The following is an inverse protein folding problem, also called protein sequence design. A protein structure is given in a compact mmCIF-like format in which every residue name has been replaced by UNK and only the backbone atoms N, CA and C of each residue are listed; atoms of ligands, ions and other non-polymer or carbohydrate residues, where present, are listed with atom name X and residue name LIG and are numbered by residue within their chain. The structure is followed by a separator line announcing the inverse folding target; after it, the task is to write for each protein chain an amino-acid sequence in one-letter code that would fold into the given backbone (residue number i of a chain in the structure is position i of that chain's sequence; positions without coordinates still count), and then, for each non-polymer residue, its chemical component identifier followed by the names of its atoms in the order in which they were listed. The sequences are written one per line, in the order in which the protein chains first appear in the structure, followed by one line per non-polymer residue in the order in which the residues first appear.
data_IF_187782515442
#
_entry.id   IF_187782515442
#
_cell.length_a   1.000
_cell.length_b   1.000
_cell.length_c   1.000
_cell.angle_alpha   90.00
_cell.angle_beta   90.00
_cell.angle_gamma   90.00
#
_symmetry.space_group_name_H-M   'P 1'
#
loop_
_entity.id
_entity.type
_entity.pdbx_description
1 polymer ?
#
# COMPACT_ATOMS: atom_id res chain seq x y z
N UNK A 1 -16.72 19.68 30.56
CA UNK A 1 -15.71 19.58 30.11
C UNK A 1 -15.69 19.76 28.19
N UNK A 2 -15.94 20.97 27.79
CA UNK A 2 -16.85 21.33 26.13
C UNK A 2 -15.90 22.97 26.00
N UNK A 3 -14.81 23.39 26.54
CA UNK A 3 -14.40 24.77 26.39
C UNK A 3 -13.31 24.49 25.48
N UNK A 4 -12.59 23.65 25.12
CA UNK A 4 -11.36 23.67 24.72
C UNK A 4 -11.07 23.57 22.93
N UNK A 5 -12.52 23.02 21.87
CA UNK A 5 -12.69 23.17 20.71
C UNK A 5 -12.85 24.94 19.98
N UNK A 6 -12.96 25.67 20.38
CA UNK A 6 -13.73 26.87 20.13
C UNK A 6 -13.01 28.02 19.10
N UNK A 7 -11.60 27.64 19.18
CA UNK A 7 -10.94 28.20 18.40
C UNK A 7 -9.68 28.40 17.56
N UNK A 8 -10.17 27.05 16.47
CA UNK A 8 -8.94 27.26 15.39
C UNK A 8 -10.24 27.11 14.44
N UNK A 9 -9.99 28.13 13.64
CA UNK A 9 -10.21 28.33 12.42
C UNK A 9 -9.30 27.24 11.36
N UNK A 10 -9.19 26.15 11.11
CA UNK A 10 -8.61 25.61 10.30
C UNK A 10 -9.46 25.38 9.17
N UNK A 11 -8.49 26.07 8.33
CA UNK A 11 -8.79 26.03 7.17
C UNK A 11 -7.89 24.80 6.44
N UNK A 12 -9.01 23.97 5.51
CA UNK A 12 -8.83 22.75 5.07
C UNK A 12 -7.67 23.14 3.59
N UNK A 13 -6.74 22.34 4.00
CA UNK A 13 -5.31 22.34 2.81
C UNK A 13 -6.19 21.83 1.70
N UNK A 14 -5.56 23.11 0.54
CA UNK A 14 -6.02 23.53 -0.97
C UNK A 14 -5.64 22.02 -1.94
N UNK A 15 -4.18 21.02 -1.13
CA UNK A 15 -3.40 20.43 -1.84
C UNK A 15 -3.04 18.73 -1.36
N UNK A 16 -3.08 18.04 -1.60
CA UNK A 16 -2.50 16.62 -0.73
C UNK A 16 -1.06 16.71 -1.46
N UNK A 17 -0.15 16.76 -0.04
CA UNK A 17 1.13 16.59 -0.10
C UNK A 17 1.65 14.96 -0.54
N UNK A 18 1.56 14.03 -0.07
CA UNK A 18 0.84 12.42 0.11
C UNK A 18 -0.68 11.79 0.26
N UNK A 19 -0.74 10.90 0.27
CA UNK A 19 -1.84 9.89 0.06
C UNK A 19 -1.63 8.62 1.41
N UNK A 20 -1.56 8.13 1.97
CA UNK A 20 -1.31 6.48 2.47
C UNK A 20 -2.58 6.13 2.93
N UNK A 21 -2.09 4.89 2.40
CA UNK A 21 -3.13 3.59 2.05
C UNK A 21 -2.72 2.87 2.60
N UNK A 22 -3.47 1.80 3.48
CA UNK A 22 -3.87 0.53 3.75
C UNK A 22 -3.83 -0.45 3.06
N UNK A 23 -3.00 -1.01 2.21
CA UNK A 23 -3.11 -2.09 0.73
C UNK A 23 -4.16 -2.65 0.85
N UNK A 24 -4.08 -3.96 2.05
CA UNK A 24 -5.40 -4.53 1.98
C UNK A 24 -6.76 -4.34 2.42
N UNK A 25 -7.07 -2.88 2.95
CA UNK A 25 -8.19 -2.29 2.89
C UNK A 25 -8.50 -1.80 1.20
N UNK A 26 -8.05 -1.79 0.54
CA UNK A 26 -7.87 -1.03 -1.11
C UNK A 26 -8.30 -2.62 -1.88
N UNK A 27 -8.17 -3.63 -1.83
CA UNK A 27 -8.87 -4.98 -1.67
C UNK A 27 -10.09 -5.37 -1.92
N UNK A 28 -10.52 -4.48 -0.25
CA UNK A 28 -11.90 -4.58 -0.21
C UNK A 28 -12.83 -3.41 -0.74
N UNK A 29 -12.13 -2.74 -1.30
CA UNK A 29 -12.49 -1.33 -2.01
C UNK A 29 -12.93 -2.17 -3.72
N UNK A 30 -12.75 -2.91 -4.04
CA UNK A 30 -12.81 -3.39 -5.07
C UNK A 30 -14.40 -4.28 -5.46
N UNK A 31 -14.98 -4.02 -5.53
CA UNK A 31 -16.76 -4.70 -5.83
C UNK A 31 -16.55 -5.91 -6.53
N UNK A 32 -16.09 -5.36 -8.07
CA UNK A 32 -15.90 -6.94 -8.42
C UNK A 32 -14.43 -7.56 -8.94
N UNK A 33 -13.92 -8.04 -8.70
CA UNK A 33 -12.76 -8.28 -8.17
C UNK A 33 -11.89 -8.77 -9.77
N UNK A 34 -11.83 -8.14 -10.72
CA UNK A 34 -11.20 -8.86 -12.21
C UNK A 34 -10.72 -10.55 -11.95
N UNK A 35 -10.69 -11.40 -13.07
CA UNK A 35 -10.70 -12.73 -13.08
C UNK A 35 -9.38 -12.88 -13.31
N UNK A 36 -8.42 -11.98 -13.97
CA UNK A 36 -6.69 -12.56 -13.78
C UNK A 36 -6.22 -11.41 -12.66
N UNK A 37 -4.56 -11.99 -11.92
CA UNK A 37 -4.10 -11.45 -11.03
C UNK A 37 -3.36 -9.70 -12.06
N UNK A 38 -3.00 -10.19 -13.31
CA UNK A 38 -2.71 -8.71 -14.16
C UNK A 38 -3.92 -7.91 -14.24
N UNK A 39 -5.10 -8.23 -14.21
CA UNK A 39 -6.07 -7.05 -14.55
C UNK A 39 -6.44 -6.84 -12.31
N UNK A 40 -6.37 -7.44 -11.55
CA UNK A 40 -6.06 -6.91 -10.23
C UNK A 40 -5.27 -6.24 -10.04
N UNK A 41 -4.24 -6.35 -10.12
CA UNK A 41 -2.72 -5.48 -10.50
C UNK A 41 -3.08 -4.22 -10.98
N UNK A 42 -3.23 -3.84 -12.08
CA UNK A 42 -3.56 -2.93 -13.25
C UNK A 42 -5.37 -2.25 -12.11
N UNK A 43 -6.28 -2.73 -11.83
CA UNK A 43 -7.36 -2.08 -10.99
C UNK A 43 -6.97 -1.29 -9.90
N UNK A 44 -5.76 -2.07 -8.86
CA UNK A 44 -5.34 -1.77 -8.03
C UNK A 44 -4.73 -0.25 -8.16
N UNK A 45 -3.71 -0.43 -9.03
CA UNK A 45 -3.10 0.83 -9.11
C UNK A 45 -3.83 1.80 -10.09
N UNK A 46 -5.12 1.83 -10.44
CA UNK A 46 -6.03 2.91 -10.72
C UNK A 46 -6.29 2.95 -9.84
N UNK A 47 -7.15 2.71 -8.59
CA UNK A 47 -7.13 2.78 -7.36
C UNK A 47 -6.64 3.95 -6.54
N UNK A 48 -5.44 3.37 -6.77
CA UNK A 48 -4.36 4.40 -5.73
C UNK A 48 -3.55 5.57 -6.49
N UNK A 49 -3.40 5.80 -8.11
CA UNK A 49 -3.37 6.67 -8.93
C UNK A 49 -4.17 7.80 -8.85
N UNK A 50 -5.75 7.33 -8.79
CA UNK A 50 -6.56 8.22 -9.00
C UNK A 50 -7.08 8.99 -7.33
N UNK A 51 -6.24 9.01 -6.42
CA UNK A 51 -6.31 9.84 -5.39
C UNK A 51 -5.13 11.56 -5.59
N UNK A 52 -6.29 12.51 -4.90
CA UNK A 52 -5.49 13.60 -6.11
C UNK A 52 -4.13 13.72 -5.20
N UNK A 53 -2.95 13.10 -4.94
CA UNK A 53 -2.00 13.77 -4.80
C UNK A 53 -1.26 12.85 -5.24
N UNK A 54 0.28 13.46 -5.61
CA UNK A 54 1.07 12.95 -6.45
C UNK A 54 2.27 12.08 -6.21
N UNK A 55 2.39 11.84 -4.37
CA UNK A 55 3.30 10.68 -3.97
C UNK A 55 2.03 9.98 -3.66
N UNK A 56 2.26 8.66 -3.35
CA UNK A 56 1.13 7.63 -3.37
C UNK A 56 2.20 6.46 -2.38
N UNK A 57 1.41 6.68 -1.07
CA UNK A 57 2.00 5.76 0.03
C UNK A 57 1.26 4.23 0.14
N UNK A 58 1.38 3.12 -0.85
CA UNK A 58 0.35 2.07 -0.25
C UNK A 58 1.02 1.23 0.70
N UNK A 59 1.00 0.98 2.15
CA UNK A 59 1.05 -0.06 2.93
C UNK A 59 0.63 -1.27 3.24
N UNK A 60 1.28 -2.32 3.40
CA UNK A 60 0.67 -3.50 3.47
C UNK A 60 1.57 -4.33 4.83
N UNK A 61 0.65 -5.18 5.32
CA UNK A 61 1.06 -5.88 6.68
C UNK A 61 2.16 -6.78 5.88
N UNK A 62 3.54 -7.52 7.41
CA UNK A 62 4.30 -8.39 7.32
C UNK A 62 3.37 -9.56 7.49
N UNK A 63 4.00 -10.75 7.49
CA UNK A 63 3.59 -12.03 8.17
C UNK A 63 4.84 -12.37 8.02
N UNK A 64 5.72 -12.20 9.31
CA UNK A 64 6.85 -13.04 10.03
C UNK A 64 6.55 -13.98 11.16
N UNK A 65 7.61 -14.88 11.29
CA UNK A 65 7.37 -15.33 12.26
C UNK A 65 8.74 -15.86 13.22
N UNK A 66 8.90 -16.09 14.16
CA UNK A 66 8.25 -15.71 15.51
C UNK A 66 7.83 -14.17 15.48
N UNK A 67 5.93 -14.27 15.89
CA UNK A 67 5.34 -13.07 15.50
C UNK A 67 4.77 -13.04 17.23
N UNK A 68 4.88 -11.40 18.16
CA UNK A 68 3.60 -11.24 18.98
C UNK A 68 2.45 -11.30 18.43
N UNK A 69 2.06 -11.45 17.37
CA UNK A 69 0.52 -11.86 16.98
C UNK A 69 0.21 -13.32 16.38
N UNK A 70 1.10 -14.41 16.65
CA UNK A 70 0.94 -15.78 16.57
C UNK A 70 -0.26 -16.14 17.36
N UNK A 71 -0.30 -15.68 18.72
CA UNK A 71 -1.23 -16.29 19.73
C UNK A 71 -2.91 -16.18 18.91
N UNK A 72 -2.94 -15.09 18.21
CA UNK A 72 -4.24 -14.23 18.07
C UNK A 72 -4.57 -15.23 16.89
N UNK A 73 -3.58 -15.85 15.61
CA UNK A 73 -3.22 -16.52 14.20
C UNK A 73 -3.59 -17.51 14.79
N UNK A 74 -3.22 -18.46 15.75
CA UNK A 74 -3.49 -19.66 16.30
C UNK A 74 -5.12 -19.99 16.58
N UNK A 75 -5.27 -18.74 17.25
CA UNK A 75 -7.03 -18.63 17.48
C UNK A 75 -7.61 -18.82 16.56
N UNK A 76 -7.21 -18.13 15.29
CA UNK A 76 -8.68 -18.18 13.84
C UNK A 76 -8.44 -19.37 13.46
N UNK A 77 -7.49 -20.58 13.63
CA UNK A 77 -8.15 -21.83 13.18
C UNK A 77 -7.55 -21.95 12.04
N UNK A 78 -6.53 -21.06 11.22
CA UNK A 78 -6.60 -20.44 9.61
C UNK A 78 -5.19 -21.91 9.37
N UNK A 79 -5.82 -23.18 8.60
CA UNK A 79 -4.95 -23.90 7.82
C UNK A 79 -4.12 -23.03 6.78
N UNK A 80 -2.97 -22.24 7.06
CA UNK A 80 -2.54 -21.21 6.09
C UNK A 80 -2.03 -22.29 5.00
N UNK A 81 -2.36 -22.58 3.61
CA UNK A 81 -2.18 -23.17 2.68
C UNK A 81 -1.28 -22.68 1.90
N UNK A 82 0.53 -23.05 1.67
CA UNK A 82 1.23 -22.20 0.84
C UNK A 82 0.73 -21.94 -0.63
N UNK A 83 0.19 -20.82 -1.04
CA UNK A 83 -0.08 -20.23 -2.31
C UNK A 83 0.86 -19.64 -3.23
N UNK A 84 1.25 -19.56 -4.31
CA UNK A 84 1.86 -19.19 -5.36
C UNK A 84 1.18 -18.44 -6.76
N UNK A 85 1.63 -17.00 -6.59
CA UNK A 85 0.94 -16.56 -8.34
C UNK A 85 1.94 -16.91 -9.33
N UNK A 86 1.37 -17.13 -10.21
CA UNK A 86 2.93 -17.78 -11.46
C UNK A 86 2.48 -16.69 -12.48
N UNK A 87 1.93 -15.54 -12.19
CA UNK A 87 2.13 -14.75 -13.29
C UNK A 87 0.63 -13.77 -13.48
N UNK A 88 0.43 -12.71 -14.70
CA UNK A 88 -0.92 -11.87 -14.36
C UNK A 88 -1.30 -12.21 -15.41
N UNK A 89 -1.56 -13.35 -15.87
CA UNK A 89 -2.72 -14.26 -16.66
C UNK A 89 -3.23 -15.42 -16.08
N UNK A 90 -2.83 -15.65 -15.04
CA UNK A 90 -3.44 -16.73 -14.00
C UNK A 90 -4.73 -15.82 -13.31
N UNK A 91 -5.53 -17.04 -13.59
CA UNK A 91 -7.62 -16.92 -12.99
C UNK A 91 -7.15 -16.51 -11.82
N UNK A 92 -7.60 -15.78 -11.22
CA UNK A 92 -7.57 -15.58 -9.57
C UNK A 92 -8.89 -16.67 -8.93
N UNK A 93 -8.63 -17.13 -8.01
CA UNK A 93 -9.89 -17.88 -7.05
C UNK A 93 -10.68 -17.75 -7.35
N UNK A 94 -11.93 -18.86 -7.24
CA UNK A 94 -12.98 -18.38 -6.98
C UNK A 94 -13.79 -17.57 -6.35
N UNK A 95 -13.09 -17.86 -4.67
CA UNK A 95 -13.61 -17.12 -3.29
C UNK A 95 -12.09 -16.25 -2.93
N UNK A 96 -11.95 -15.17 -3.80
CA UNK A 96 -11.17 -14.27 -3.59
C UNK A 96 -10.92 -13.55 -2.12
N UNK A 97 -12.11 -13.39 -1.42
CA UNK A 97 -12.18 -12.71 -0.14
C UNK A 97 -12.13 -14.04 0.56
N UNK A 98 -12.30 -15.36 0.52
CA UNK A 98 -11.58 -16.11 1.58
C UNK A 98 -10.66 -16.25 1.44
N UNK A 99 -9.37 -16.67 0.01
CA UNK A 99 -8.45 -16.07 0.31
C UNK A 99 -7.21 -15.27 0.30
N UNK A 100 -7.90 -14.34 0.56
CA UNK A 100 -7.27 -12.98 1.91
C UNK A 100 -7.61 -13.18 3.34
N UNK A 101 -7.74 -14.09 3.67
CA UNK A 101 -7.72 -14.69 5.09
C UNK A 101 -5.95 -16.09 4.88
N UNK A 102 -5.52 -16.13 3.96
CA UNK A 102 -4.46 -17.12 3.80
C UNK A 102 -2.76 -15.85 3.73
N UNK A 103 -2.67 -16.06 4.81
CA UNK A 103 -1.07 -15.38 4.78
C UNK A 103 -0.45 -15.61 3.67
N UNK A 104 -0.14 -16.89 3.49
CA UNK A 104 0.72 -17.31 2.28
C UNK A 104 0.17 -16.48 1.07
N UNK A 105 -1.41 -16.49 1.27
CA UNK A 105 -2.02 -15.74 -0.48
C UNK A 105 -1.69 -14.18 -0.35
N UNK A 106 -1.37 -13.59 0.91
CA UNK A 106 -1.58 -12.50 1.08
C UNK A 106 -0.22 -11.77 0.65
N UNK A 107 0.58 -12.42 1.03
CA UNK A 107 2.40 -12.66 0.78
C UNK A 107 2.54 -12.64 -0.66
N UNK A 108 2.10 -13.71 -1.30
CA UNK A 108 2.01 -14.10 -3.14
C UNK A 108 1.64 -13.15 -3.54
N UNK A 109 0.56 -12.30 -3.07
CA UNK A 109 -0.39 -11.10 -3.67
C UNK A 109 0.61 -9.67 -3.67
N UNK A 110 0.95 -9.67 -2.77
CA UNK A 110 1.82 -8.24 -2.82
C UNK A 110 3.29 -8.70 -3.75
N UNK A 111 3.88 -9.89 -3.08
CA UNK A 111 5.27 -10.33 -3.99
C UNK A 111 4.65 -9.75 -5.44
N UNK A 112 4.24 -10.54 -6.08
CA UNK A 112 3.20 -10.34 -7.30
C UNK A 112 3.09 -8.76 -7.68
N UNK A 113 2.53 -8.23 -7.09
CA UNK A 113 2.59 -6.41 -7.33
C UNK A 113 3.38 -5.93 -7.24
N UNK A 114 4.59 -6.30 -6.30
CA UNK A 114 5.85 -5.78 -6.71
C UNK A 114 6.49 -6.07 -7.72
N UNK A 115 6.59 -7.01 -8.40
CA UNK A 115 6.62 -7.21 -9.68
C UNK A 115 6.11 -7.15 -10.71
N UNK A 116 5.09 -7.27 -11.01
CA UNK A 116 4.29 -6.67 -12.15
C UNK A 116 4.10 -5.38 -12.21
N UNK A 117 4.34 -4.45 -11.07
CA UNK A 117 4.05 -2.89 -11.02
C UNK A 117 5.75 -2.85 -11.93
N UNK A 118 6.96 -3.27 -11.88
CA UNK A 118 8.11 -3.13 -12.27
C UNK A 118 7.79 -3.14 -13.93
N UNK A 119 6.81 -3.74 -14.59
CA UNK A 119 6.49 -3.80 -15.37
C UNK A 119 6.56 -2.65 -17.00
N UNK A 120 7.20 -2.42 -17.67
CA UNK A 120 6.93 -1.39 -18.80
C UNK A 120 5.59 -1.33 -19.03
N UNK A 121 4.38 -1.84 -19.03
CA UNK A 121 3.31 -1.95 -18.61
C UNK A 121 2.66 -1.00 -18.57
N UNK A 122 2.88 -1.05 -17.22
CA UNK A 122 2.17 -0.15 -16.10
C UNK A 122 2.55 1.22 -16.26
N UNK A 123 3.29 1.44 -17.00
CA UNK A 123 4.08 3.17 -17.12
C UNK A 123 2.29 4.10 -17.10
N UNK A 124 1.84 3.88 -18.16
CA UNK A 124 0.49 4.69 -18.63
C UNK A 124 -0.16 4.76 -17.37
N UNK A 125 -0.24 3.57 -16.24
CA UNK A 125 -1.24 3.59 -15.05
C UNK A 125 -0.32 4.42 -13.98
N UNK A 126 1.13 4.79 -13.80
CA UNK A 126 1.76 5.21 -12.99
C UNK A 126 1.42 6.34 -13.25
N UNK A 127 1.47 7.16 -14.33
CA UNK A 127 1.56 8.48 -15.14
C UNK A 127 2.91 9.34 -14.65
N UNK A 128 2.25 10.18 -14.04
CA UNK A 128 3.32 11.71 -13.36
C UNK A 128 3.48 10.93 -11.87
N UNK A 129 2.98 9.96 -11.47
CA UNK A 129 3.00 9.69 -9.61
C UNK A 129 4.00 9.05 -9.71
N UNK A 130 4.61 9.06 -8.15
CA UNK A 130 5.38 8.37 -7.40
C UNK A 130 4.86 7.29 -6.50
N UNK A 131 4.81 5.97 -6.69
CA UNK A 131 4.58 5.08 -5.36
C UNK A 131 5.11 4.67 -4.84
N UNK A 132 5.28 4.67 -4.02
CA UNK A 132 5.99 3.63 -3.00
C UNK A 132 5.12 2.81 -2.27
N UNK A 133 5.44 1.19 -2.78
CA UNK A 133 4.61 0.30 -2.12
C UNK A 133 5.65 -0.93 -1.13
N UNK A 134 4.80 -0.42 0.82
CA UNK A 134 5.71 -0.97 1.30
C UNK A 134 5.20 -2.03 1.87
N UNK A 135 6.22 -3.01 1.82
CA UNK A 135 5.89 -4.58 2.60
C UNK A 135 7.00 -5.11 3.33
N UNK A 136 8.34 -6.15 2.70
CA UNK A 136 9.18 -6.35 3.77
C UNK A 136 10.30 -4.80 3.18
N UNK A 137 10.33 -4.46 2.17
CA UNK A 137 11.17 -3.54 1.89
C UNK A 137 10.25 -2.15 1.29
N UNK A 138 10.74 -1.01 0.95
CA UNK A 138 9.59 0.05 -0.11
C UNK A 138 10.26 0.03 -1.34
N UNK A 139 9.22 -0.20 -1.82
CA UNK A 139 9.88 0.11 -3.47
C UNK A 139 9.06 0.82 -3.44
N UNK A 140 10.18 1.77 -4.39
CA UNK A 140 9.78 3.52 -5.22
C UNK A 140 9.25 3.08 -6.45
N UNK A 141 8.13 3.09 -7.40
CA UNK A 141 7.65 3.23 -8.76
C UNK A 141 7.98 4.45 -9.18
N UNK A 142 8.63 5.08 -10.69
CA UNK A 142 8.12 5.97 -11.26
C UNK A 142 7.68 5.84 -12.83
N UNK A 143 7.17 6.76 -13.61
CA UNK A 143 7.36 6.03 -14.73
C UNK A 143 8.37 7.16 -15.41
N UNK A 144 9.10 7.39 -16.48
CA UNK A 144 9.92 8.14 -17.60
C UNK A 144 9.13 7.35 -18.81
N UNK A 145 8.52 8.57 -19.87
CA UNK A 145 8.05 8.04 -20.64
C UNK A 145 7.00 6.79 -20.55
N UNK A 146 7.86 5.52 -21.11
CA UNK A 146 6.63 4.56 -21.34
C UNK A 146 7.50 3.47 -20.78
N UNK A 147 8.75 3.37 -19.80
CA UNK A 147 9.40 2.76 -18.61
C UNK A 147 9.26 2.69 -18.12
N UNK A 148 8.97 2.05 -16.68
CA UNK A 148 8.85 1.96 -15.46
C UNK A 148 10.21 1.60 -14.60
N UNK A 149 10.44 2.67 -13.80
CA UNK A 149 11.48 2.52 -13.05
C UNK A 149 11.12 2.15 -11.38
N UNK A 150 11.78 0.72 -11.09
CA UNK A 150 11.78 0.14 -9.75
C UNK A 150 13.02 0.33 -8.88
N UNK A 151 13.20 1.00 -7.56
CA UNK A 151 14.16 1.59 -7.24
C UNK A 151 13.49 1.07 -5.44
N UNK A 152 14.84 0.78 -4.36
CA UNK A 152 14.07 0.59 -3.32
C UNK A 152 14.17 2.08 -2.37
N UNK A 153 13.64 2.32 -1.63
CA UNK A 153 13.72 3.58 -0.94
C UNK A 153 13.76 3.49 0.68
N UNK A 154 15.45 3.00 1.10
CA UNK A 154 15.56 3.03 1.96
C UNK A 154 15.07 3.74 3.29
N UNK A 155 14.73 4.80 3.55
CA UNK A 155 14.62 5.96 4.10
C UNK A 155 12.97 5.51 4.58
N UNK A 156 12.54 5.12 4.19
CA UNK A 156 11.11 4.41 3.74
C UNK A 156 10.77 2.65 4.48
N UNK A 157 11.84 2.15 3.99
CA UNK A 157 11.91 0.73 4.39
C UNK A 157 11.58 1.14 5.98
N UNK A 158 10.80 -0.57 6.67
CA UNK A 158 10.44 -0.48 7.87
C UNK A 158 10.58 -1.96 7.91
N UNK A 159 11.39 -2.62 8.77
CA UNK A 159 11.35 -4.24 8.42
C UNK A 159 10.85 -4.86 9.81
N UNK A 160 10.98 -3.86 11.03
CA UNK A 160 10.85 -4.02 12.40
C UNK A 160 9.05 -4.40 12.43
N UNK A 161 8.44 -3.06 11.58
CA UNK A 161 7.05 -3.17 11.62
C UNK A 161 6.43 -4.46 11.05
N UNK A 162 5.31 -5.00 11.22
CA UNK A 162 4.27 -6.05 11.35
C UNK A 162 3.79 -5.15 10.26
N UNK A 163 2.45 -4.74 11.16
CA UNK A 163 1.23 -4.16 10.88
C UNK A 163 1.00 -2.54 9.81
N UNK A 164 0.34 -2.72 8.99
CA UNK A 164 0.04 -1.57 7.84
C UNK A 164 -0.14 -0.05 9.08
N UNK A 165 -0.79 -0.50 9.98
CA UNK A 165 -1.19 0.59 10.89
C UNK A 165 -0.04 1.88 11.39
N UNK A 166 1.16 0.91 12.15
CA UNK A 166 2.33 1.40 12.89
C UNK A 166 3.27 1.83 11.96
N UNK A 167 3.71 0.83 10.02
CA UNK A 167 4.11 1.56 9.46
C UNK A 167 3.53 2.78 8.54
N UNK A 168 2.48 3.14 8.86
CA UNK A 168 1.57 4.17 7.80
C UNK A 168 2.41 5.37 9.08
N UNK A 169 2.27 5.33 10.26
CA UNK A 169 2.92 6.00 11.45
C UNK A 169 4.17 6.30 11.36
N UNK A 170 4.71 5.30 10.78
CA UNK A 170 6.55 5.43 10.34
C UNK A 170 6.96 6.07 8.83
N UNK A 171 6.27 6.11 8.20
CA UNK A 171 6.09 6.98 7.07
C UNK A 171 5.83 8.19 7.09
N UNK A 172 4.61 8.35 8.25
CA UNK A 172 4.19 9.53 8.48
C UNK A 172 5.36 10.89 9.19
N UNK A 173 5.98 9.91 9.69
CA UNK A 173 7.22 10.02 10.98
C UNK A 173 8.51 11.20 9.58
N UNK A 174 8.55 10.20 8.49
CA UNK A 174 9.57 10.38 7.49
C UNK A 174 9.60 11.94 7.09
N UNK A 175 7.94 12.67 6.83
CA UNK A 175 7.65 13.72 5.94
C UNK A 175 8.26 14.48 7.01
N UNK A 176 9.28 15.19 7.36
CA UNK A 176 9.35 16.70 7.71
C UNK A 176 7.90 17.90 7.80
N UNK A 177 7.15 17.36 8.84
CA UNK A 177 6.24 18.65 8.93
C UNK A 177 7.50 20.09 8.54
N UNK A 178 7.09 20.45 7.34
CA UNK A 178 8.12 22.07 7.77
C UNK A 178 7.61 22.76 8.46
N UNK A 179 7.96 23.30 9.78
CA UNK A 179 7.12 24.39 10.88
C UNK A 179 6.59 25.35 9.47
N UNK A 180 5.36 25.47 9.38
CA UNK A 180 4.94 26.62 8.59
C UNK A 180 4.43 27.59 9.49
N UNK A 181 5.65 28.03 10.54
CA UNK A 181 5.84 28.97 10.90
C UNK A 181 7.04 30.22 11.45
N UNK A 182 6.65 31.63 11.57
CA UNK A 182 7.04 32.28 10.61
C UNK A 182 7.98 32.75 9.44
N UNK A 183 7.19 33.76 8.45
CA UNK A 183 7.29 34.41 7.93
C UNK A 183 5.69 35.16 7.84
N UNK A 184 6.05 36.47 8.98
CA UNK A 184 5.03 37.35 8.83
C UNK A 184 6.07 38.47 9.65
N UNK A 185 5.90 39.29 8.50
CA UNK A 185 6.82 40.28 8.74
C UNK A 185 7.62 40.83 10.07
#
# INVERSE_FOLDING_TARGET
MKYLEAKVESQAPTSKDVVLLDGFFILHLIKEVPQTFGKISTKILQIVTNFGSNRMDIVFDRYFSPSIKNYKRDLRNNTDIPYNISGPDQSRPHDFTKELRNNYFKEALVKFLIEDWASDKKAPFIGDKVIHLNFNLCYRFESSGNQVKRTIDDDFTCEDHEEADTKIIFHLSKYKILPRWHNSQ
#
